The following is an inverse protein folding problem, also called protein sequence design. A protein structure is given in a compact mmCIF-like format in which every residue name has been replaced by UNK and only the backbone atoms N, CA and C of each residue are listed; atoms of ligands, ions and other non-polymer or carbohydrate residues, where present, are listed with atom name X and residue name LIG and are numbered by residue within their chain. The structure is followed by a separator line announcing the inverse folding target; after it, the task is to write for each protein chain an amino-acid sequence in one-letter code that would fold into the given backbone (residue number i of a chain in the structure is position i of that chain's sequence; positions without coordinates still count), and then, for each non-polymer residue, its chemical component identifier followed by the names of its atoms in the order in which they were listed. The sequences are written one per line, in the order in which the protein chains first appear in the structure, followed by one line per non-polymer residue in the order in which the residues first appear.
data_IF_974631578297
#
_entry.id   IF_974631578297
#
_cell.length_a   1.000
_cell.length_b   1.000
_cell.length_c   1.000
_cell.angle_alpha   90.00
_cell.angle_beta   90.00
_cell.angle_gamma   90.00
#
_symmetry.space_group_name_H-M   'P 1'
#
loop_
_entity.id
_entity.type
_entity.pdbx_description
1 polymer ?
#
# COMPACT_ATOMS: atom_id res chain seq x y z
N UNK A 1 -11.20 -5.34 8.88
CA UNK A 1 -12.61 -5.27 8.61
C UNK A 1 -12.84 -6.45 8.01
N UNK A 2 -12.50 -6.50 6.52
CA UNK A 2 -12.57 -7.75 5.62
C UNK A 2 -12.10 -9.25 6.09
N UNK A 3 -10.87 -9.76 7.05
CA UNK A 3 -10.97 -10.15 7.99
C UNK A 3 -11.79 -11.19 8.49
N UNK A 4 -12.94 -10.17 9.13
CA UNK A 4 -13.75 -10.81 9.95
C UNK A 4 -15.02 -11.17 8.84
N UNK A 5 -15.56 -10.65 7.74
CA UNK A 5 -16.61 -10.82 6.37
C UNK A 5 -15.70 -12.27 6.28
N UNK A 6 -15.04 -12.58 5.87
CA UNK A 6 -14.63 -13.57 5.51
C UNK A 6 -14.86 -15.16 6.45
N UNK A 7 -14.91 -14.61 8.01
CA UNK A 7 -15.46 -15.84 8.78
C UNK A 7 -16.87 -15.43 8.82
N UNK A 8 -17.65 -14.06 8.48
CA UNK A 8 -19.14 -14.50 8.75
C UNK A 8 -19.86 -14.72 7.50
N UNK A 9 -19.32 -14.64 6.09
CA UNK A 9 -19.70 -15.24 4.96
C UNK A 9 -19.23 -16.96 4.50
N UNK A 10 -18.49 -17.03 5.40
CA UNK A 10 -17.69 -18.38 4.85
C UNK A 10 -19.20 -19.74 5.17
N UNK A 11 -20.21 -19.89 5.94
CA UNK A 11 -21.30 -20.42 5.47
C UNK A 11 -21.92 -20.47 4.39
N UNK A 12 -22.03 -19.41 3.36
CA UNK A 12 -22.78 -19.00 2.44
C UNK A 12 -21.84 -19.67 0.87
N UNK A 13 -20.38 -19.96 1.26
CA UNK A 13 -19.71 -19.99 0.60
C UNK A 13 -19.02 -18.77 -0.27
N UNK A 14 -19.32 -17.82 0.24
CA UNK A 14 -18.53 -16.57 -0.25
C UNK A 14 -17.33 -16.39 0.15
N UNK A 15 -16.35 -16.18 -1.00
CA UNK A 15 -14.88 -15.76 -1.13
C UNK A 15 -14.52 -14.53 -0.78
N UNK A 16 -13.94 -13.76 0.49
CA UNK A 16 -13.67 -12.58 0.84
C UNK A 16 -11.77 -12.44 0.48
N UNK A 17 -11.62 -11.52 -0.26
CA UNK A 17 -10.13 -11.46 -0.53
C UNK A 17 -9.26 -10.05 -1.09
N UNK A 18 -8.58 -9.62 -0.10
CA UNK A 18 -8.04 -8.04 -0.19
C UNK A 18 -6.84 -8.20 -1.26
N UNK A 19 -7.03 -7.57 -2.42
CA UNK A 19 -6.19 -6.99 -3.10
C UNK A 19 -5.27 -5.57 -2.87
N UNK A 20 -4.32 -6.07 -2.60
CA UNK A 20 -3.27 -4.24 -1.90
C UNK A 20 -2.32 -3.56 -3.19
N UNK A 21 -2.62 -2.92 -3.52
CA UNK A 21 -1.66 -1.86 -4.68
C UNK A 21 -0.80 -1.24 -3.52
N UNK A 22 0.65 -0.96 -4.26
CA UNK A 22 1.22 0.21 -3.91
C UNK A 22 1.27 1.23 -4.83
N UNK A 23 1.98 2.26 -4.55
CA UNK A 23 1.90 3.16 -5.45
C UNK A 23 1.68 3.10 -6.95
N UNK A 24 0.64 3.27 -7.06
CA UNK A 24 -0.37 3.32 -8.72
C UNK A 24 -0.18 4.24 -9.29
N UNK A 25 -0.24 4.17 -10.68
CA UNK A 25 -0.35 5.20 -12.06
C UNK A 25 -1.60 5.83 -11.94
N UNK A 26 -1.84 6.76 -11.24
CA UNK A 26 -3.93 7.10 -11.21
C UNK A 26 -3.55 8.71 -10.39
N UNK A 27 -4.80 9.22 -10.58
CA UNK A 27 -4.96 10.63 -10.24
C UNK A 27 -4.69 10.87 -8.89
N UNK A 28 -4.52 9.82 -8.21
CA UNK A 28 -5.00 10.02 -6.69
C UNK A 28 -3.62 10.29 -5.95
N UNK A 29 -2.36 9.98 -6.36
CA UNK A 29 -1.31 10.27 -6.23
C UNK A 29 -1.30 11.88 -6.35
N UNK A 30 -1.41 12.52 -7.46
CA UNK A 30 -1.52 13.85 -7.31
C UNK A 30 -2.55 14.25 -6.29
N UNK A 31 -3.61 14.35 -6.75
CA UNK A 31 -4.15 14.84 -5.62
C UNK A 31 -4.04 14.87 -3.71
N UNK A 32 -3.44 13.51 -3.39
CA UNK A 32 -3.36 13.27 -2.36
C UNK A 32 -1.83 14.08 -2.00
N UNK A 33 -1.21 14.32 -2.97
CA UNK A 33 0.35 15.41 -2.82
C UNK A 33 -0.45 17.06 -2.65
N UNK A 34 -1.10 17.42 -3.86
CA UNK A 34 -1.58 18.69 -4.06
C UNK A 34 -2.54 19.42 -2.56
N UNK A 35 -3.16 17.91 -1.99
CA UNK A 35 -3.57 17.91 -1.08
C UNK A 35 -3.03 17.95 0.52
N UNK A 36 -2.62 17.28 0.63
CA UNK A 36 -1.47 17.45 1.58
C UNK A 36 0.07 18.46 2.08
N UNK A 37 0.42 18.83 0.64
CA UNK A 37 0.80 20.50 0.35
C UNK A 37 0.12 21.58 0.88
N UNK A 38 -1.16 21.23 0.82
CA UNK A 38 -1.94 22.72 0.63
C UNK A 38 -2.53 22.46 2.25
N UNK A 39 -2.59 21.45 2.85
CA UNK A 39 -3.30 21.37 4.14
C UNK A 39 -1.43 22.01 5.57
N UNK A 40 -0.68 22.06 4.44
CA UNK A 40 1.38 21.64 5.23
C UNK A 40 1.90 23.17 5.27
N UNK A 41 1.22 24.49 5.78
CA UNK A 41 2.04 25.97 5.93
C UNK A 41 3.30 25.34 5.52
N UNK A 42 4.38 26.51 5.22
CA UNK A 42 5.65 26.06 4.48
C UNK A 42 5.94 26.52 6.31
N UNK A 43 5.77 27.35 7.35
CA UNK A 43 6.34 27.77 8.37
C UNK A 43 5.58 26.45 9.50
N UNK A 44 5.05 25.18 8.75
CA UNK A 44 4.38 24.01 9.73
C UNK A 44 6.38 23.07 9.76
N UNK A 45 6.25 22.81 11.26
CA UNK A 45 6.97 21.97 11.89
C UNK A 45 7.06 20.48 10.92
N UNK A 46 6.12 20.02 9.97
CA UNK A 46 6.25 19.06 9.36
C UNK A 46 5.93 19.37 8.27
N UNK A 47 6.30 20.65 7.53
CA UNK A 47 6.99 20.94 6.12
C UNK A 47 7.49 19.61 5.19
N UNK A 48 8.69 19.89 5.58
CA UNK A 48 9.83 19.43 4.91
C UNK A 48 9.66 17.70 5.25
N UNK A 49 8.78 17.17 5.96
CA UNK A 49 8.72 15.54 5.73
C UNK A 49 7.74 15.57 4.42
N UNK A 50 6.69 16.81 4.31
CA UNK A 50 5.43 16.59 3.66
C UNK A 50 6.01 16.50 2.41
N UNK A 51 7.03 17.18 2.43
CA UNK A 51 7.85 17.35 0.66
C UNK A 51 8.62 16.42 -0.14
N UNK A 52 9.11 15.97 1.12
CA UNK A 52 9.86 14.03 1.43
C UNK A 52 8.74 13.35 0.79
N UNK A 53 7.50 12.75 1.63
CA UNK A 53 6.25 11.91 1.81
C UNK A 53 5.83 12.58 -0.29
N UNK A 54 5.84 13.80 -0.50
CA UNK A 54 5.48 14.25 -1.88
C UNK A 54 6.24 13.15 -3.11
N UNK A 55 7.87 13.23 -2.87
CA UNK A 55 8.75 12.77 -4.07
C UNK A 55 8.60 11.39 -3.95
N UNK A 56 8.15 10.46 -3.24
CA UNK A 56 8.41 9.19 -2.88
C UNK A 56 6.90 8.82 -3.74
N UNK A 57 5.94 9.14 -3.17
CA UNK A 57 4.17 9.02 -3.76
C UNK A 57 4.37 9.71 -5.55
N UNK A 58 5.31 10.59 -6.38
CA UNK A 58 5.45 10.91 -7.36
C UNK A 58 5.90 9.77 -8.50
N UNK A 59 7.09 8.69 -8.00
CA UNK A 59 7.46 7.85 -8.57
C UNK A 59 6.08 6.47 -8.44
N UNK A 60 5.26 5.88 -9.75
CA UNK A 60 4.55 5.20 -9.72
C UNK A 60 5.18 3.22 -9.74
N UNK A 61 5.33 2.75 -8.83
CA UNK A 61 5.86 1.71 -8.98
C UNK A 61 5.28 0.54 -9.63
N UNK A 62 3.86 1.10 -10.22
CA UNK A 62 2.93 -0.05 -10.60
C UNK A 62 1.79 0.63 -11.55
N UNK A 63 0.92 -0.27 -12.63
CA UNK A 63 0.37 0.36 -12.97
C UNK A 63 -1.62 0.01 -13.16
N UNK A 64 -2.16 0.33 -13.40
CA UNK A 64 -3.97 0.16 -12.98
C UNK A 64 -3.51 -1.25 -14.09
N UNK A 65 -3.03 -1.53 -14.59
CA UNK A 65 -2.91 -2.89 -15.70
C UNK A 65 -2.53 -4.41 -14.78
N UNK A 66 -1.44 -3.42 -14.02
CA UNK A 66 -1.23 -4.51 -13.11
C UNK A 66 -2.02 -5.01 -11.78
N UNK A 67 -3.01 -3.90 -11.38
CA UNK A 67 -3.63 -4.19 -10.41
C UNK A 67 -4.81 -5.14 -10.99
N UNK A 68 -5.41 -4.81 -12.24
CA UNK A 68 -6.07 -5.43 -12.92
C UNK A 68 -5.77 -6.46 -13.15
N UNK A 69 -4.81 -7.30 -14.09
CA UNK A 69 -4.38 -9.06 -13.77
C UNK A 69 -4.18 -8.97 -12.33
N UNK A 70 -4.16 -8.51 -11.15
CA UNK A 70 -4.02 -9.47 -10.09
C UNK A 70 -5.55 -9.51 -9.52
N UNK A 71 -6.40 -8.62 -9.91
CA UNK A 71 -7.84 -8.91 -9.62
C UNK A 71 -8.48 -10.06 -10.37
N UNK A 72 -8.47 -9.78 -11.32
CA UNK A 72 -8.43 -11.10 -12.70
C UNK A 72 -8.11 -12.79 -12.14
N UNK A 73 -6.81 -12.86 -11.88
CA UNK A 73 -6.45 -13.91 -11.32
C UNK A 73 -6.53 -14.30 -9.53
N UNK A 74 -6.83 -13.39 -9.11
CA UNK A 74 -7.81 -13.61 -7.18
C UNK A 74 -9.71 -14.13 -7.92
N UNK A 75 -10.14 -13.50 -8.81
CA UNK A 75 -11.74 -14.00 -9.17
C UNK A 75 -11.49 -15.48 -9.82
N UNK A 76 -10.65 -15.33 -10.84
CA UNK A 76 -10.69 -17.22 -11.43
C UNK A 76 -9.78 -18.10 -10.60
N UNK A 77 -8.86 -17.64 -9.58
CA UNK A 77 -8.64 -18.65 -9.07
C UNK A 77 -9.63 -19.90 -7.90
N UNK A 78 -9.48 -20.84 -8.15
CA UNK A 78 -10.60 -21.68 -7.43
C UNK A 78 -10.50 -21.62 -6.04
N UNK A 79 -9.26 -21.89 -5.48
CA UNK A 79 -9.24 -21.86 -4.16
C UNK A 79 -7.94 -20.21 -3.92
N UNK A 80 -8.59 -18.92 -4.31
CA UNK A 80 -7.64 -17.63 -3.84
C UNK A 80 -7.14 -17.62 -2.64
N UNK A 81 -6.05 -16.76 -2.49
CA UNK A 81 -5.45 -16.10 -1.58
C UNK A 81 -6.30 -15.41 -0.46
N UNK A 82 -6.75 -15.52 0.71
CA UNK A 82 -6.55 -13.76 1.61
C UNK A 82 -6.15 -12.59 1.27
N UNK A 83 -5.11 -12.56 0.87
CA UNK A 83 -4.21 -11.22 0.25
C UNK A 83 -3.48 -11.47 -0.91
N UNK A 84 -3.45 -10.56 -1.61
CA UNK A 84 -2.75 -10.49 -2.81
C UNK A 84 -2.02 -9.16 -3.14
N UNK A 85 -0.98 -9.27 -3.19
CA UNK A 85 0.56 -8.22 -3.66
C UNK A 85 0.50 -8.50 -5.20
N UNK A 86 0.72 -6.87 -5.43
CA UNK A 86 0.84 -6.85 -7.06
C UNK A 86 1.81 -7.06 -7.49
N UNK A 87 2.71 -6.36 -6.93
CA UNK A 87 4.61 -6.34 -6.99
C UNK A 87 4.77 -7.72 -5.82
N UNK A 88 6.23 -8.42 -6.52
CA UNK A 88 6.36 -9.56 -5.87
C UNK A 88 7.78 -8.67 -4.69
N UNK A 89 8.13 -7.57 -4.96
CA UNK A 89 9.07 -6.80 -4.57
C UNK A 89 8.34 -5.99 -3.12
N UNK A 90 7.11 -5.63 -3.02
CA UNK A 90 6.12 -5.49 -2.42
C UNK A 90 6.20 -6.59 -1.25
N UNK A 91 5.70 -7.83 -1.43
CA UNK A 91 5.52 -8.89 -0.61
C UNK A 91 6.41 -9.12 0.02
N UNK A 92 7.87 -9.08 -0.56
CA UNK A 92 9.09 -9.24 0.17
C UNK A 92 9.24 -8.05 0.98
N UNK A 93 9.75 -6.72 0.70
CA UNK A 93 9.71 -5.65 1.83
C UNK A 93 8.47 -5.68 2.89
N UNK A 94 7.24 -6.24 2.79
CA UNK A 94 6.64 -6.38 4.11
C UNK A 94 6.34 -7.86 4.89
N UNK A 95 7.37 -8.67 4.15
CA UNK A 95 7.57 -10.25 5.47
C UNK A 95 9.29 -9.75 5.99
N UNK A 96 9.95 -8.74 5.08
CA UNK A 96 11.25 -8.74 5.54
C UNK A 96 11.21 -7.30 6.95
N UNK A 97 10.14 -6.77 7.21
CA UNK A 97 10.15 -5.51 7.69
C UNK A 97 9.43 -6.43 9.05
N UNK A 98 9.16 -7.30 9.18
CA UNK A 98 8.35 -8.06 10.22
C UNK A 98 9.40 -9.12 11.06
N UNK A 99 10.78 -9.55 10.39
CA UNK A 99 11.78 -10.00 10.33
C UNK A 99 12.87 -9.09 10.75
N UNK A 100 12.83 -7.75 10.82
CA UNK A 100 13.80 -6.95 11.59
C UNK A 100 13.44 -6.43 12.86
N UNK A 101 14.51 -6.15 14.05
CA UNK A 101 14.04 -5.71 15.39
C UNK A 101 13.58 -4.65 15.39
N UNK A 102 12.60 -4.10 16.09
CA UNK A 102 12.02 -2.98 16.08
C UNK A 102 12.89 -1.66 15.98
N UNK A 103 13.92 -1.46 16.88
CA UNK A 103 15.35 -0.62 16.26
C UNK A 103 15.38 -0.30 15.61
N UNK A 104 15.93 -1.39 14.59
CA UNK A 104 16.53 -1.30 13.17
C UNK A 104 15.28 -0.71 11.88
N UNK A 105 14.20 -1.32 12.43
CA UNK A 105 12.51 -0.67 11.72
C UNK A 105 12.77 1.01 11.63
N UNK A 106 12.71 1.63 13.40
CA UNK A 106 12.56 2.92 13.72
C UNK A 106 13.82 3.50 13.10
N UNK A 107 15.16 3.45 12.90
CA UNK A 107 15.94 3.89 12.32
C UNK A 107 15.79 3.63 11.10
N UNK A 108 15.20 2.40 10.10
CA UNK A 108 14.93 2.75 8.87
C UNK A 108 13.63 3.85 8.36
N UNK A 109 13.14 3.66 9.09
CA UNK A 109 11.80 4.95 8.98
C UNK A 109 12.59 6.12 9.48
N UNK A 110 13.36 6.83 10.18
CA UNK A 110 13.79 7.96 10.42
C UNK A 110 14.79 8.56 9.34
N UNK A 111 15.25 7.46 9.02
CA UNK A 111 16.34 7.84 7.87
C UNK A 111 15.00 7.75 6.60
N UNK A 112 14.62 7.16 6.22
CA UNK A 112 13.20 7.69 4.77
C UNK A 112 12.75 8.83 5.49
N UNK A 113 12.23 9.23 6.85
CA UNK A 113 11.71 10.91 7.15
C UNK A 113 13.02 12.15 6.62
N UNK A 114 14.24 11.72 6.96
CA UNK A 114 15.16 12.90 6.96
C UNK A 114 15.88 12.96 5.48
#
# INVERSE_FOLDING_TARGET
MSDVLRLELKQFNIKVVIVEPSITNTNWARITIDKMLSVTPKSSPYRQMAERQAQLITKPTQTTADVSRTIIKAISTKRPKNRYQVRFMDRIAMKSIHLLSYALQDRLAERMMR
#
